data_IF_803587521227
#
_entry.id   IF_803587521227
#
_cell.length_a   1.000
_cell.length_b   1.000
_cell.length_c   1.000
_cell.angle_alpha   90.00
_cell.angle_beta   90.00
_cell.angle_gamma   90.00
#
_symmetry.space_group_name_H-M   'P 1'
#
loop_
_entity.id
_entity.type
_entity.pdbx_description
1 polymer ?
#
# COMPACT_ATOMS: atom_id res chain seq x y z
N UNK A 1 25.46 -9.94 -11.43
CA UNK A 1 24.70 -8.66 -11.22
C UNK A 1 24.20 -7.85 -12.14
N UNK A 2 24.89 -7.68 -13.20
CA UNK A 2 25.04 -6.87 -14.50
C UNK A 2 24.15 -7.48 -15.39
N UNK A 3 23.00 -8.45 -15.16
CA UNK A 3 22.04 -8.99 -15.76
C UNK A 3 20.53 -8.62 -15.29
N UNK A 4 20.53 -8.00 -14.11
CA UNK A 4 19.57 -8.17 -13.36
C UNK A 4 18.30 -7.16 -13.83
N UNK A 5 17.37 -6.72 -14.22
CA UNK A 5 16.52 -5.85 -15.05
C UNK A 5 16.34 -4.20 -14.31
N UNK A 6 16.92 -4.43 -12.88
CA UNK A 6 16.80 -2.52 -12.07
C UNK A 6 18.64 -2.39 -12.35
N UNK A 7 19.19 -3.39 -12.63
CA UNK A 7 20.70 -2.65 -12.61
C UNK A 7 21.30 -2.39 -13.73
N UNK A 8 21.38 -1.07 -14.12
CA UNK A 8 22.16 -0.36 -15.32
C UNK A 8 23.38 -0.13 -14.92
N UNK A 9 24.30 0.21 -14.09
CA UNK A 9 25.69 -0.10 -13.42
C UNK A 9 25.69 -0.96 -12.26
N UNK A 10 26.96 -1.17 -12.35
CA UNK A 10 27.18 -1.84 -10.86
C UNK A 10 28.12 -0.79 -10.44
N UNK A 11 28.33 -1.07 -8.87
CA UNK A 11 29.71 -0.31 -8.27
C UNK A 11 30.04 -1.40 -7.30
N UNK A 12 31.12 -1.48 -6.63
CA UNK A 12 31.78 -2.19 -5.43
C UNK A 12 30.76 -2.01 -4.31
N UNK A 13 29.71 -3.16 -3.42
CA UNK A 13 29.02 -2.55 -2.32
C UNK A 13 30.39 -1.99 -1.33
N UNK A 14 29.80 -1.18 -0.64
CA UNK A 14 30.34 -0.39 0.56
C UNK A 14 30.73 -1.65 1.42
N UNK A 15 31.97 -1.64 1.75
CA UNK A 15 32.64 -2.45 3.19
C UNK A 15 32.04 -1.73 4.82
N UNK A 16 31.52 -2.78 5.20
CA UNK A 16 30.78 -2.75 7.23
C UNK A 16 32.25 -2.78 8.00
N UNK A 17 32.14 -0.92 8.58
CA UNK A 17 33.28 -0.84 9.47
C UNK A 17 32.03 -0.64 10.62
N UNK A 18 32.36 -1.39 12.06
CA UNK A 18 32.05 -0.62 12.80
C UNK A 18 31.77 0.82 13.50
N UNK A 19 31.05 1.56 13.66
CA UNK A 19 31.04 3.00 13.80
C UNK A 19 29.87 3.24 14.93
N UNK A 20 29.98 4.99 15.08
CA UNK A 20 28.80 5.05 16.62
C UNK A 20 27.50 5.47 15.93
N UNK A 21 26.40 5.06 16.63
CA UNK A 21 24.58 5.08 16.28
C UNK A 21 24.25 6.67 15.88
N UNK A 22 23.81 6.81 15.04
CA UNK A 22 22.72 8.14 14.31
C UNK A 22 21.42 7.97 15.50
N UNK A 23 21.21 9.44 15.22
CA UNK A 23 19.94 10.04 16.42
C UNK A 23 18.58 8.81 15.85
N UNK A 24 17.80 8.39 16.68
CA UNK A 24 16.14 8.07 16.60
C UNK A 24 15.36 8.87 16.25
N UNK A 25 15.01 8.60 15.40
CA UNK A 25 13.38 9.50 15.41
C UNK A 25 12.74 8.96 16.24
N UNK A 26 12.41 10.23 17.30
CA UNK A 26 11.57 9.47 18.44
C UNK A 26 9.82 9.38 17.84
N UNK A 27 9.73 7.85 17.78
CA UNK A 27 8.67 7.74 17.30
C UNK A 27 7.56 7.76 18.60
N UNK A 28 6.97 8.92 18.75
CA UNK A 28 5.98 9.36 19.96
C UNK A 28 4.66 7.84 19.68
N UNK A 29 4.80 7.28 20.69
CA UNK A 29 3.91 6.07 20.73
C UNK A 29 2.94 6.54 21.83
N UNK A 30 1.51 6.44 21.56
CA UNK A 30 0.38 6.52 22.91
C UNK A 30 -0.11 5.47 22.79
N UNK A 31 -0.35 4.51 23.64
CA UNK A 31 -1.36 3.14 24.14
C UNK A 31 -2.80 3.66 23.74
N UNK A 32 -3.25 3.12 22.47
CA UNK A 32 -4.68 3.16 22.49
C UNK A 32 -5.71 2.52 23.65
N UNK A 33 -5.89 3.50 24.56
CA UNK A 33 -7.16 2.46 25.49
C UNK A 33 -8.70 2.56 24.52
N UNK A 34 -9.16 1.28 24.70
CA UNK A 34 -10.50 1.29 24.57
C UNK A 34 -11.89 2.04 24.65
N UNK A 35 -12.23 2.86 23.65
CA UNK A 35 -13.13 3.56 24.10
C UNK A 35 -14.43 2.94 23.97
N UNK A 36 -14.92 2.43 24.47
CA UNK A 36 -16.73 1.71 24.73
C UNK A 36 -17.24 3.27 24.53
N UNK A 37 -18.43 2.88 23.76
CA UNK A 37 -19.51 4.35 23.85
C UNK A 37 -20.47 4.00 25.39
N UNK A 38 -20.72 5.26 25.07
CA UNK A 38 -22.09 5.45 26.41
C UNK A 38 -23.21 4.07 26.41
N UNK A 39 -23.04 2.88 25.66
CA UNK A 39 -24.09 2.11 25.21
C UNK A 39 -23.05 0.66 25.62
N UNK A 40 -21.97 0.79 25.47
CA UNK A 40 -21.57 -0.30 25.64
C UNK A 40 -21.15 -1.20 24.49
N UNK A 41 -22.02 -1.04 23.20
CA UNK A 41 -21.85 -1.87 22.22
C UNK A 41 -20.72 -1.09 21.01
N UNK A 42 -19.93 -1.74 20.76
CA UNK A 42 -18.57 -1.41 19.96
C UNK A 42 -19.30 -1.85 18.55
N UNK A 43 -18.99 -0.23 17.66
CA UNK A 43 -19.57 -0.66 15.85
C UNK A 43 -18.43 -1.58 15.43
N UNK A 44 -18.56 -2.58 15.02
CA UNK A 44 -18.00 -3.32 14.51
C UNK A 44 -16.38 -2.57 13.70
N UNK A 45 -15.33 -3.29 14.18
CA UNK A 45 -14.18 -3.01 13.19
C UNK A 45 -13.39 -1.35 12.93
N UNK A 46 -13.65 -0.51 13.33
CA UNK A 46 -13.89 0.69 12.77
C UNK A 46 -13.05 1.97 13.55
N UNK A 47 -13.42 1.74 15.32
CA UNK A 47 -13.37 2.81 15.99
C UNK A 47 -11.74 3.69 15.81
N UNK A 48 -10.52 3.03 15.88
CA UNK A 48 -9.38 3.50 15.61
C UNK A 48 -8.98 4.23 14.27
N UNK A 49 -9.42 3.43 13.43
CA UNK A 49 -8.76 3.91 12.07
C UNK A 49 -9.73 4.87 11.32
N UNK A 50 -11.74 4.83 12.07
CA UNK A 50 -12.41 5.34 11.27
C UNK A 50 -11.70 7.33 10.95
N UNK A 51 -11.33 7.87 12.14
CA UNK A 51 -10.95 9.12 11.92
C UNK A 51 -10.04 9.48 10.34
N UNK A 52 -9.09 8.74 10.17
CA UNK A 52 -7.99 8.58 9.80
C UNK A 52 -8.87 8.52 8.33
N UNK A 53 -9.34 7.11 7.81
CA UNK A 53 -9.59 6.84 6.59
C UNK A 53 -11.18 7.13 5.96
N UNK A 54 -11.73 8.01 6.93
CA UNK A 54 -13.16 9.18 6.88
C UNK A 54 -12.36 10.32 5.89
N UNK A 55 -11.47 10.85 6.84
CA UNK A 55 -11.02 12.31 6.38
C UNK A 55 -10.14 11.72 4.67
N UNK A 56 -9.92 10.91 4.64
CA UNK A 56 -9.08 10.67 3.07
C UNK A 56 -10.49 9.70 1.99
N UNK A 57 -11.71 9.82 2.57
CA UNK A 57 -12.64 9.25 1.52
C UNK A 57 -12.62 8.26 1.86
N UNK A 58 -11.75 7.10 2.50
CA UNK A 58 -11.43 5.51 2.02
C UNK A 58 -12.54 4.52 2.86
N UNK A 59 -13.19 5.34 3.58
CA UNK A 59 -14.50 4.03 3.86
C UNK A 59 -15.31 3.92 2.98
N UNK A 60 -16.21 4.77 1.62
CA UNK A 60 -16.86 3.85 0.81
C UNK A 60 -16.37 2.69 0.19
N UNK A 61 -15.37 3.16 -0.64
CA UNK A 61 -14.39 1.88 -1.56
C UNK A 61 -14.76 0.77 -0.38
N UNK A 62 -14.13 0.85 1.06
CA UNK A 62 -14.26 -0.40 1.68
C UNK A 62 -15.53 -0.92 2.01
N UNK A 63 -16.38 -0.11 2.00
CA UNK A 63 -18.24 -0.48 2.32
C UNK A 63 -18.42 -1.31 0.64
N UNK A 64 -17.58 -1.15 -0.16
CA UNK A 64 -18.23 -1.78 -1.07
C UNK A 64 -17.17 -2.82 -1.21
N UNK A 65 -16.40 -3.57 -0.40
CA UNK A 65 -15.52 -5.02 -0.21
C UNK A 65 -14.45 -4.64 -0.96
N UNK A 66 -13.53 -3.54 -1.31
CA UNK A 66 -12.69 -3.29 -1.93
C UNK A 66 -11.32 -2.91 -1.28
N UNK A 67 -10.61 -4.14 -0.92
CA UNK A 67 -9.33 -4.37 0.42
C UNK A 67 -8.29 -4.34 -0.50
N UNK A 68 -8.11 -4.42 -1.14
CA UNK A 68 -7.16 -4.71 -2.71
C UNK A 68 -6.83 -6.19 -2.85
N UNK A 69 -8.03 -7.18 -2.60
CA UNK A 69 -7.78 -8.03 -2.51
C UNK A 69 -7.46 -8.90 -4.39
N UNK A 70 -6.31 -9.38 -4.55
CA UNK A 70 -5.90 -9.85 -5.60
C UNK A 70 -4.45 -9.26 -6.13
N UNK A 71 -4.54 -7.84 -5.42
CA UNK A 71 -3.09 -6.95 -5.32
C UNK A 71 -2.26 -8.07 -4.46
N UNK A 72 -0.77 -7.68 -4.93
CA UNK A 72 0.53 -7.79 -4.23
C UNK A 72 0.79 -6.91 -3.60
N UNK A 73 1.18 -6.55 -2.32
CA UNK A 73 1.58 -5.10 -1.75
C UNK A 73 3.15 -5.59 -1.30
N UNK A 74 3.91 -5.15 -1.64
CA UNK A 74 5.41 -4.81 -1.15
C UNK A 74 5.90 -4.07 0.05
N UNK A 75 6.66 -4.03 0.63
CA UNK A 75 7.15 -3.30 1.58
C UNK A 75 8.38 -3.16 2.00
N UNK A 76 9.40 -1.95 1.96
CA UNK A 76 10.68 -2.31 1.96
C UNK A 76 10.88 -1.23 3.44
N UNK A 77 11.43 -1.80 4.29
CA UNK A 77 11.53 -1.19 5.61
C UNK A 77 12.75 -1.72 6.48
N UNK A 78 12.82 -1.27 7.98
CA UNK A 78 13.97 -1.86 8.70
C UNK A 78 13.68 -3.00 9.00
N UNK A 79 12.61 -3.49 9.34
CA UNK A 79 11.89 -4.20 10.07
C UNK A 79 11.02 -5.19 10.33
N UNK A 80 10.61 -6.20 10.37
CA UNK A 80 8.97 -7.08 10.74
C UNK A 80 8.54 -7.80 11.79
N UNK A 81 9.46 -7.38 13.09
CA UNK A 81 9.56 -8.20 13.89
C UNK A 81 7.85 -8.82 14.41
N UNK A 82 6.95 -7.69 14.17
CA UNK A 82 5.78 -7.66 14.62
C UNK A 82 4.82 -8.66 14.12
N UNK A 83 4.55 -9.43 12.91
CA UNK A 83 3.78 -9.75 12.03
C UNK A 83 2.92 -10.84 12.94
N UNK A 84 3.74 -11.28 13.97
CA UNK A 84 2.83 -12.20 14.95
C UNK A 84 1.50 -11.43 15.57
N UNK A 85 1.37 -10.66 15.33
CA UNK A 85 0.51 -9.45 15.98
C UNK A 85 -0.92 -10.56 15.69
N UNK A 86 -2.30 -9.82 15.99
CA UNK A 86 -3.35 -10.56 15.91
C UNK A 86 -4.06 -9.60 14.63
N UNK A 87 -3.69 -8.18 14.00
CA UNK A 87 -3.97 -7.79 13.30
C UNK A 87 -3.55 -8.00 12.33
N UNK A 88 -3.01 -9.79 12.20
CA UNK A 88 -2.16 -10.05 11.23
C UNK A 88 -3.19 -11.42 10.86
N UNK A 89 -3.77 -11.79 11.84
CA UNK A 89 -4.29 -13.00 11.59
C UNK A 89 -5.10 -13.65 10.54
N UNK A 90 -6.31 -12.63 10.13
CA UNK A 90 -6.25 -13.15 8.67
C UNK A 90 -5.39 -13.58 8.09
N UNK A 91 -4.25 -12.09 7.54
CA UNK A 91 -3.35 -12.90 6.64
C UNK A 91 -2.58 -13.57 6.53
N UNK A 92 -2.14 -13.96 8.02
CA UNK A 92 -1.96 -15.55 7.92
C UNK A 92 -2.88 -16.80 8.07
N UNK A 93 -4.09 -16.59 8.17
CA UNK A 93 -4.90 -18.01 8.24
C UNK A 93 -5.20 -17.76 6.37
N UNK A 94 -5.05 -17.28 5.81
CA UNK A 94 -5.49 -17.04 4.47
C UNK A 94 -4.45 -17.32 3.33
N UNK A 95 -3.05 -17.51 3.74
CA UNK A 95 -2.29 -17.49 3.62
C UNK A 95 -1.54 -16.84 2.60
N UNK A 96 -1.97 -15.08 2.71
CA UNK A 96 -1.43 -13.70 1.97
C UNK A 96 -0.42 -13.23 2.56
N UNK A 97 0.34 -13.60 3.45
CA UNK A 97 1.86 -13.59 4.05
C UNK A 97 2.80 -13.88 3.26
N UNK A 98 2.99 -13.38 1.63
CA UNK A 98 3.49 -14.40 1.22
C UNK A 98 5.16 -14.33 0.98
N UNK A 99 5.65 -13.94 1.25
CA UNK A 99 7.20 -13.93 2.29
C UNK A 99 7.71 -12.38 2.56
N UNK A 100 8.72 -12.98 3.46
CA UNK A 100 9.62 -12.05 4.20
C UNK A 100 10.85 -12.04 3.83
N UNK A 101 11.73 -11.37 3.66
CA UNK A 101 13.56 -11.39 2.94
C UNK A 101 14.37 -10.35 4.17
N UNK A 102 15.54 -10.89 4.25
CA UNK A 102 16.03 -9.45 4.92
C UNK A 102 17.61 -9.79 4.38
N UNK A 103 17.69 -8.42 3.44
CA UNK A 103 19.17 -7.53 2.78
C UNK A 103 20.03 -7.23 3.66
N UNK A 104 19.85 -7.31 5.00
CA UNK A 104 21.36 -6.58 5.60
C UNK A 104 21.68 -7.79 6.38
N UNK A 105 23.06 -8.13 7.28
CA UNK A 105 23.82 -9.07 7.84
C UNK A 105 23.02 -9.03 9.02
N UNK A 106 22.52 -10.32 9.34
CA UNK A 106 21.64 -10.90 10.58
C UNK A 106 20.44 -10.28 10.48
N UNK A 107 19.47 -10.52 11.51
CA UNK A 107 18.05 -10.04 11.58
C UNK A 107 17.90 -8.85 12.35
N UNK A 108 16.96 -8.03 12.11
CA UNK A 108 17.45 -6.63 12.54
C UNK A 108 15.82 -6.45 13.42
N UNK A 109 16.38 -5.91 14.67
CA UNK A 109 15.36 -6.03 15.60
C UNK A 109 14.38 -4.97 15.67
N UNK A 110 12.80 -4.67 16.23
CA UNK A 110 12.01 -4.17 15.98
C UNK A 110 10.43 -4.08 15.39
N UNK A 111 9.79 -3.36 15.51
CA UNK A 111 8.33 -3.93 14.97
C UNK A 111 8.03 -2.48 13.67
N UNK A 112 8.79 -1.59 13.51
CA UNK A 112 8.74 -0.46 12.53
C UNK A 112 7.67 -0.72 11.25
N UNK A 113 8.53 -1.87 10.57
CA UNK A 113 7.80 -2.30 9.28
C UNK A 113 6.48 -2.93 9.82
N UNK A 114 6.55 -3.52 10.81
CA UNK A 114 5.04 -4.33 10.91
C UNK A 114 3.82 -3.47 11.02
N UNK A 115 4.42 -2.66 11.62
CA UNK A 115 3.21 -1.22 12.23
C UNK A 115 3.18 -0.43 10.78
N UNK A 116 4.07 -0.25 9.87
CA UNK A 116 3.38 0.40 8.39
C UNK A 116 2.70 -0.53 7.85
N UNK A 117 3.13 -1.99 8.06
CA UNK A 117 1.87 -3.13 7.09
C UNK A 117 0.54 -3.00 7.86
N UNK A 118 0.78 -2.61 9.23
CA UNK A 118 -0.86 -2.85 10.16
C UNK A 118 -1.44 -1.36 9.42
N UNK A 119 -0.81 -0.34 9.16
CA UNK A 119 -1.89 0.62 8.56
C UNK A 119 -2.46 0.52 7.57
N UNK A 120 -1.55 -0.16 6.72
CA UNK A 120 -1.75 -0.45 5.05
C UNK A 120 -3.11 -1.75 4.96
N UNK A 121 -2.72 -2.77 5.67
CA UNK A 121 -3.14 -4.51 5.33
C UNK A 121 -3.97 -5.00 7.16
N UNK A 122 -3.12 -4.09 8.05
CA UNK A 122 -4.04 -4.84 9.35
C UNK A 122 -5.45 -4.53 9.29
N UNK A 123 -5.95 -5.75 9.82
CA UNK A 123 -7.22 -6.07 9.80
C UNK A 123 -7.37 -6.59 11.70
N UNK A 124 -7.98 -5.60 12.04
CA UNK A 124 -8.98 -6.27 13.66
C UNK A 124 -10.01 -5.44 14.02
N UNK A 125 -11.10 -6.09 14.05
CA UNK A 125 -11.86 -6.22 13.95
C UNK A 125 -12.71 -5.04 14.84
N UNK A 126 -12.14 -4.70 16.08
CA UNK A 126 -12.72 -3.16 16.92
C UNK A 126 -11.42 -2.16 17.33
N UNK A 127 -10.71 -2.40 16.16
CA UNK A 127 -9.14 -1.44 16.72
C UNK A 127 -8.78 -1.06 15.29
N UNK A 128 -8.25 -1.62 14.33
CA UNK A 128 -7.64 -1.41 13.11
C UNK A 128 -7.88 -1.87 11.74
N UNK A 129 -8.50 -1.08 11.42
CA UNK A 129 -8.18 -1.51 9.46
C UNK A 129 -7.91 -0.95 8.40
N UNK A 130 -6.76 -1.35 8.02
CA UNK A 130 -6.02 -0.90 6.72
C UNK A 130 -6.63 -0.98 5.41
N UNK A 131 -6.37 -0.36 4.75
CA UNK A 131 -7.14 -0.04 3.45
C UNK A 131 -7.45 -1.65 2.51
N UNK A 132 -5.74 -1.99 2.63
CA UNK A 132 -5.61 -2.75 1.54
C UNK A 132 -5.57 -4.24 2.43
N UNK A 133 -6.42 -4.47 3.26
CA UNK A 133 -6.36 -5.73 4.06
C UNK A 133 -6.86 -7.00 3.51
N UNK A 134 -7.01 -6.96 2.78
CA UNK A 134 -7.16 -8.24 1.93
C UNK A 134 -6.31 -8.47 0.80
N UNK A 135 -5.08 -7.79 0.58
CA UNK A 135 -4.25 -7.60 -0.26
C UNK A 135 -3.46 -9.01 0.25
N UNK A 136 -2.37 -9.49 -0.75
CA UNK A 136 -1.29 -10.28 -0.63
C UNK A 136 -0.28 -9.41 -0.10
N UNK A 137 0.70 -9.69 1.07
CA UNK A 137 1.98 -8.96 1.61
C UNK A 137 2.76 -9.55 1.60
N UNK A 138 4.10 -8.76 0.93
CA UNK A 138 5.71 -9.36 0.94
C UNK A 138 6.74 -8.15 1.79
N UNK A 139 7.57 -8.84 2.54
CA UNK A 139 8.37 -7.78 3.24
C UNK A 139 9.67 -8.35 2.58
N UNK A 140 10.50 -7.10 2.69
CA UNK A 140 12.09 -7.05 2.58
C UNK A 140 12.79 -6.12 3.48
N UNK A 141 13.36 -6.58 4.05
CA UNK A 141 14.52 -5.81 5.22
C UNK A 141 15.52 -5.16 4.73
N UNK A 142 15.59 -4.17 4.37
CA UNK A 142 17.13 -3.08 3.61
C UNK A 142 17.71 -2.36 4.46
N UNK A 143 16.90 -1.91 5.87
CA UNK A 143 17.89 -1.14 7.11
C UNK A 143 18.82 -1.59 7.64
N UNK A 144 19.50 -1.49 8.19
CA UNK A 144 19.99 -1.36 9.89
C UNK A 144 19.68 -0.45 10.77
N UNK A 145 19.27 -1.19 12.24
CA UNK A 145 18.98 -0.48 13.42
C UNK A 145 19.49 0.63 13.72
N UNK A 146 21.08 0.16 13.79
CA UNK A 146 22.43 0.77 14.87
C UNK A 146 23.08 1.98 13.84
N UNK A 147 22.43 2.15 12.47
CA UNK A 147 23.56 2.58 11.73
C UNK A 147 23.19 3.27 10.55
N UNK A 148 23.42 4.61 9.91
CA UNK A 148 23.17 4.50 9.06
C UNK A 148 24.49 5.05 8.04
N UNK A 149 24.10 3.79 5.97
CA UNK A 149 25.54 3.49 5.46
C UNK A 149 24.30 3.51 4.12
N UNK A 150 25.85 4.10 3.62
CA UNK A 150 25.90 4.24 1.19
C UNK A 150 25.12 2.24 1.28
N UNK A 151 25.95 1.38 2.06
CA UNK A 151 25.26 0.20 1.63
C UNK A 151 23.72 -0.25 2.01
N UNK A 152 22.78 -0.10 2.65
CA UNK A 152 21.23 -0.01 2.76
C UNK A 152 20.42 1.08 1.51
N UNK A 153 21.26 1.50 0.31
CA UNK A 153 20.91 1.63 -0.81
C UNK A 153 21.06 0.66 -1.87
N UNK A 154 22.17 -0.02 -1.58
CA UNK A 154 22.22 -1.59 -2.50
C UNK A 154 21.75 -2.49 -1.73
N UNK A 155 20.79 -3.05 -0.71
CA UNK A 155 19.95 -3.63 0.00
C UNK A 155 18.62 -3.17 -0.48
N UNK A 156 18.44 -1.59 -0.51
CA UNK A 156 17.20 -1.16 -1.26
C UNK A 156 17.10 -1.47 -2.33
N UNK A 157 18.15 -1.16 -3.28
CA UNK A 157 17.49 -1.90 -4.52
C UNK A 157 17.86 -3.64 -4.51
N UNK A 158 18.10 -4.38 -3.78
CA UNK A 158 18.28 -6.01 -4.39
C UNK A 158 17.01 -6.29 -3.76
N UNK A 159 16.33 -5.34 -2.47
CA UNK A 159 14.60 -5.91 -1.50
C UNK A 159 13.82 -5.23 -2.96
N UNK A 160 13.67 -4.18 -3.72
CA UNK A 160 13.03 -3.68 -4.39
C UNK A 160 13.03 -4.68 -5.78
N UNK A 161 13.80 -5.31 -6.47
CA UNK A 161 13.87 -6.73 -7.54
C UNK A 161 13.71 -7.27 -6.87
N UNK A 162 13.75 -8.02 -5.75
CA UNK A 162 13.37 -9.19 -5.26
C UNK A 162 11.87 -9.30 -5.22
N UNK A 163 11.05 -7.86 -4.45
CA UNK A 163 9.77 -7.60 -4.65
C UNK A 163 9.13 -7.53 -5.70
N UNK A 164 9.77 -7.44 -7.12
CA UNK A 164 9.50 -7.20 -8.19
C UNK A 164 9.63 -8.78 -9.35
N UNK A 165 10.51 -9.25 -8.86
CA UNK A 165 10.61 -10.74 -9.13
C UNK A 165 9.29 -11.41 -8.88
N UNK A 166 9.00 -11.39 -7.01
CA UNK A 166 7.78 -11.97 -6.79
C UNK A 166 6.37 -11.39 -7.17
N UNK A 167 6.45 -10.10 -8.21
CA UNK A 167 4.81 -9.83 -9.32
C UNK A 167 4.48 -9.04 -8.15
N UNK A 168 5.21 -8.41 -7.47
CA UNK A 168 4.65 -7.33 -6.27
C UNK A 168 4.05 -6.05 -7.57
N UNK A 169 2.99 -5.59 -7.01
CA UNK A 169 1.76 -4.84 -7.72
C UNK A 169 2.29 -3.25 -7.31
N UNK A 170 2.23 -2.91 -5.95
CA UNK A 170 2.79 -1.63 -5.41
C UNK A 170 3.46 -1.79 -4.47
N UNK A 171 4.41 -0.93 -4.49
CA UNK A 171 5.46 -0.93 -3.41
C UNK A 171 5.39 0.46 -2.16
N UNK A 172 5.13 0.11 -0.98
CA UNK A 172 5.39 1.04 0.20
C UNK A 172 6.97 0.91 0.44
N UNK A 173 7.41 2.05 0.77
CA UNK A 173 8.94 2.09 1.11
C UNK A 173 8.31 3.21 2.05
N UNK A 174 9.06 2.74 3.39
CA UNK A 174 8.73 3.84 4.67
C UNK A 174 10.29 4.13 5.29
N UNK A 175 10.98 4.29 4.21
CA UNK A 175 12.49 4.94 4.33
C UNK A 175 12.79 5.65 3.48
N UNK A 176 13.91 6.24 3.84
CA UNK A 176 14.82 7.25 2.95
C UNK A 176 16.01 7.83 3.55
N UNK A 177 16.87 8.57 2.67
CA UNK A 177 18.12 8.54 2.47
C UNK A 177 18.33 10.03 2.41
N UNK A 178 19.20 10.78 3.44
CA UNK A 178 19.61 12.02 3.16
C UNK A 178 21.20 12.36 4.07
N UNK A 179 21.25 11.93 4.53
CA UNK A 179 22.81 12.12 6.12
C UNK A 179 22.94 10.22 6.30
N UNK A 180 24.58 10.36 5.96
CA UNK A 180 24.89 9.01 6.73
C UNK A 180 25.97 9.52 7.49
N UNK A 181 26.26 8.05 8.36
CA UNK A 181 26.90 8.41 9.36
C UNK A 181 28.78 8.78 8.32
N UNK A 182 29.48 9.31 9.32
CA UNK A 182 30.47 9.60 9.62
C UNK A 182 31.53 8.72 8.30
N UNK A 183 32.50 9.39 7.34
CA UNK A 183 32.99 8.70 6.34
C UNK A 183 31.89 8.23 5.07
N UNK A 184 31.18 8.27 5.33
CA UNK A 184 29.78 7.99 4.47
C UNK A 184 29.72 9.14 2.79
N UNK A 185 28.60 9.16 2.12
CA UNK A 185 28.52 10.24 1.01
C UNK A 185 27.08 10.42 1.09
N UNK A 186 27.12 11.67 2.17
CA UNK A 186 25.52 11.86 2.58
C UNK A 186 25.12 12.97 1.03
N UNK A 187 23.77 13.13 0.93
CA UNK A 187 22.88 13.92 0.12
C UNK A 187 23.09 14.96 0.36
N UNK A 188 22.89 16.37 -0.54
CA UNK A 188 22.65 17.79 -0.24
C UNK A 188 21.38 18.18 -1.49
N UNK A 189 21.14 19.57 -1.32
CA UNK A 189 19.63 19.92 -1.62
C UNK A 189 19.84 19.20 -3.24
N UNK A 190 20.58 20.10 -3.66
CA UNK A 190 21.04 19.80 -5.15
C UNK A 190 21.09 18.64 -5.51
N UNK A 191 21.43 17.19 -4.69
CA UNK A 191 21.14 16.04 -4.73
C UNK A 191 19.95 15.36 -5.43
N UNK A 192 18.42 16.14 -5.35
CA UNK A 192 17.45 15.90 -4.90
C UNK A 192 16.92 16.12 -6.33
N UNK A 193 17.37 15.23 -6.96
CA UNK A 193 16.73 15.97 -8.46
C UNK A 193 16.57 14.85 -9.32
N UNK A 194 15.98 13.69 -9.03
CA UNK A 194 15.32 12.39 -9.97
C UNK A 194 16.24 11.76 -10.17
N UNK A 195 17.62 11.92 -10.17
CA UNK A 195 18.63 11.23 -11.06
C UNK A 195 19.95 10.71 -10.29
N UNK A 196 20.64 11.85 -9.37
CA UNK A 196 21.76 11.10 -8.74
C UNK A 196 21.37 10.22 -7.56
N UNK A 197 20.46 10.04 -6.60
CA UNK A 197 20.32 8.83 -6.19
C UNK A 197 20.02 7.57 -6.54
N UNK A 198 20.88 6.32 -5.87
CA UNK A 198 20.66 5.11 -6.08
C UNK A 198 18.97 4.57 -6.20
N UNK A 199 18.44 4.88 -5.06
CA UNK A 199 17.18 4.72 -4.19
C UNK A 199 15.84 5.14 -5.71
N UNK A 200 16.24 6.63 -6.01
CA UNK A 200 15.91 7.25 -6.79
C UNK A 200 15.81 6.54 -8.02
N UNK A 201 16.69 6.42 -8.47
CA UNK A 201 16.54 5.82 -10.26
C UNK A 201 16.03 4.13 -10.29
N UNK A 202 16.42 3.45 -8.80
CA UNK A 202 15.39 2.32 -8.91
C UNK A 202 14.25 2.30 -8.76
N UNK A 203 13.53 3.09 -8.06
CA UNK A 203 12.23 3.42 -8.28
C UNK A 203 11.72 3.94 -9.56
N UNK A 204 12.26 4.30 -10.23
CA UNK A 204 12.34 5.10 -11.51
C UNK A 204 11.97 3.54 -12.21
N UNK A 205 12.99 2.91 -12.44
CA UNK A 205 12.97 1.66 -13.46
C UNK A 205 11.79 0.81 -12.51
N UNK A 206 11.72 0.68 -11.67
CA UNK A 206 10.56 -0.17 -11.07
C UNK A 206 9.30 0.39 -11.80
N UNK A 207 8.80 1.68 -11.58
CA UNK A 207 7.81 1.85 -12.28
C UNK A 207 8.05 1.99 -13.92
N UNK A 208 8.54 1.73 -14.92
CA UNK A 208 8.80 1.37 -15.73
C UNK A 208 8.79 0.12 -16.28
N UNK A 209 8.81 -1.01 -14.90
CA UNK A 209 8.60 -2.25 -15.09
C UNK A 209 7.26 -2.49 -14.49
N UNK A 210 6.55 -1.59 -14.45
CA UNK A 210 4.89 -1.56 -14.13
C UNK A 210 4.79 -1.62 -12.77
N UNK A 211 5.67 -1.39 -11.54
CA UNK A 211 5.42 -1.74 -10.46
C UNK A 211 5.31 -0.07 -9.80
N UNK A 212 4.07 0.22 -9.44
CA UNK A 212 4.05 1.44 -8.64
C UNK A 212 4.34 1.50 -6.88
N UNK A 213 5.29 2.58 -6.90
CA UNK A 213 5.91 3.09 -5.66
C UNK A 213 5.25 4.02 -5.17
N UNK A 214 5.08 3.93 -3.85
CA UNK A 214 4.30 4.85 -2.86
C UNK A 214 5.89 5.22 -1.64
N UNK A 215 5.89 6.33 -1.42
CA UNK A 215 6.97 6.64 -0.80
C UNK A 215 6.93 7.34 0.15
N UNK A 216 7.02 7.60 1.73
CA UNK A 216 6.69 8.63 3.00
C UNK A 216 8.06 9.34 1.99
N UNK A 217 7.67 10.98 2.48
CA UNK A 217 8.34 12.08 2.30
C UNK A 217 9.42 12.30 2.75
N UNK A 218 9.69 11.73 4.25
CA UNK A 218 10.20 12.43 5.22
C UNK A 218 9.93 12.79 6.18
N UNK A 219 10.76 13.20 7.06
CA UNK A 219 10.24 13.61 8.93
C UNK A 219 11.12 14.96 8.84
N UNK A 220 11.65 15.32 8.13
CA UNK A 220 13.04 16.24 8.34
C UNK A 220 12.23 17.54 8.30
N UNK A 221 10.85 18.16 8.31
CA UNK A 221 9.89 19.25 8.13
C UNK A 221 10.09 19.61 9.00
N UNK A 222 10.37 21.38 9.68
CA UNK A 222 10.29 22.04 10.71
C UNK A 222 9.97 23.85 9.98
N UNK A 223 9.40 24.30 10.96
CA UNK A 223 9.25 25.55 11.36
C UNK A 223 9.84 26.49 9.96
N UNK A 224 11.22 26.62 10.40
CA UNK A 224 12.46 27.51 10.08
C UNK A 224 13.50 27.23 9.05
N UNK A 225 12.85 27.21 7.67
CA UNK A 225 13.37 26.54 6.58
C UNK A 225 15.26 27.05 6.57
N UNK A 226 15.37 28.04 6.63
CA UNK A 226 16.89 28.51 6.85
C UNK A 226 17.91 27.40 7.99
N UNK A 227 17.00 26.85 8.91
CA UNK A 227 17.50 26.42 10.15
C UNK A 227 17.71 24.83 10.29
N UNK A 228 17.15 24.23 9.15
CA UNK A 228 17.14 22.71 8.86
C UNK A 228 16.73 22.45 7.75
N UNK A 229 17.11 21.16 7.52
CA UNK A 229 16.67 20.05 6.27
C UNK A 229 15.46 19.79 6.27
N UNK A 230 14.24 20.40 5.27
CA UNK A 230 13.07 20.21 5.45
C UNK A 230 12.21 19.80 4.05
N UNK A 231 13.34 19.57 3.06
CA UNK A 231 13.10 18.54 1.78
C UNK A 231 12.62 16.74 1.57
N UNK A 232 11.72 16.80 0.70
CA UNK A 232 11.59 15.27 0.69
C UNK A 232 13.01 14.58 0.42
N UNK A 233 12.95 13.16 1.17
CA UNK A 233 14.18 12.41 0.87
C UNK A 233 14.30 11.61 -0.18
N UNK A 234 15.26 10.98 -0.12
CA UNK A 234 15.79 10.28 -1.66
C UNK A 234 15.10 8.85 -1.19
N UNK A 235 14.10 7.71 -1.90
CA UNK A 235 13.56 8.08 -2.88
C UNK A 235 12.34 9.01 -3.46
N UNK A 236 11.87 9.75 -2.47
CA UNK A 236 10.68 10.15 -2.77
C UNK A 236 10.78 11.72 -3.69
N UNK A 237 12.34 11.93 -4.43
CA UNK A 237 12.60 13.13 -5.21
C UNK A 237 11.90 11.92 -6.59
N UNK A 238 12.34 11.11 -6.78
CA UNK A 238 12.25 9.82 -7.82
C UNK A 238 10.99 10.81 -8.72
N UNK A 239 11.40 11.31 -9.81
CA UNK A 239 9.90 11.28 -10.94
C UNK A 239 8.13 10.57 -10.78
N UNK A 240 8.96 9.03 -11.09
CA UNK A 240 7.65 8.17 -10.82
C UNK A 240 6.94 7.96 -9.96
N UNK A 241 7.81 8.32 -8.50
CA UNK A 241 7.57 8.04 -7.42
C UNK A 241 6.00 8.86 -7.12
N UNK A 242 5.12 8.05 -5.95
CA UNK A 242 4.19 8.64 -5.29
C UNK A 242 4.42 9.49 -3.96
N UNK A 243 5.11 10.20 -4.08
CA UNK A 243 5.41 10.93 -2.90
C UNK A 243 4.02 11.59 -1.71
N UNK A 244 4.63 10.84 -0.51
CA UNK A 244 3.18 11.06 0.83
C UNK A 244 3.73 11.55 1.65
N UNK A 245 3.19 12.83 2.05
CA UNK A 245 3.23 14.34 2.83
C UNK A 245 2.06 13.82 4.01
N UNK A 246 2.60 14.03 5.80
CA UNK A 246 1.78 14.30 6.85
C UNK A 246 0.91 15.08 7.12
N UNK A 247 -0.21 15.13 7.47
CA UNK A 247 -1.28 15.97 7.95
C UNK A 247 -1.52 15.18 9.47
N UNK A 248 -2.08 16.32 10.28
CA UNK A 248 -2.46 16.09 11.81
C UNK A 248 -3.90 15.60 11.31
N UNK A 249 -4.63 15.13 12.96
CA UNK A 249 -6.33 15.26 13.14
C UNK A 249 -7.12 16.22 12.12
N UNK A 250 -6.61 17.08 12.48
CA UNK A 250 -7.15 18.53 12.06
C UNK A 250 -7.14 19.06 10.60
N UNK A 251 -6.37 18.15 9.88
CA UNK A 251 -5.63 18.28 8.34
C UNK A 251 -5.12 19.24 8.10
N UNK A 252 -4.15 20.12 9.83
CA UNK A 252 -2.81 20.74 9.48
C UNK A 252 -1.89 20.33 8.81
N UNK A 253 -1.11 20.74 8.20
CA UNK A 253 -0.08 20.06 7.87
C UNK A 253 0.98 19.68 9.17
N UNK A 254 1.50 18.25 9.05
CA UNK A 254 1.94 17.76 10.35
C UNK A 254 3.79 18.67 10.49
N UNK A 255 3.99 19.12 11.44
CA UNK A 255 5.15 20.26 11.63
C UNK A 255 6.23 19.28 10.61
N UNK A 256 6.60 18.10 11.39
CA UNK A 256 7.94 17.08 10.43
C UNK A 256 7.63 16.95 9.19
N UNK A 257 6.58 16.78 8.44
CA UNK A 257 6.20 16.59 7.01
C UNK A 257 7.60 17.13 6.66
N UNK A 258 7.73 16.21 5.14
CA UNK A 258 9.07 16.95 4.28
C UNK A 258 8.11 17.40 3.34
N UNK A 259 8.76 18.47 2.29
CA UNK A 259 8.40 19.40 1.61
C UNK A 259 8.96 19.41 0.36
N UNK A 260 8.37 19.99 -0.82
CA UNK A 260 9.50 20.07 -2.01
C UNK A 260 10.07 21.96 -2.01
N UNK A 261 9.96 21.83 -3.14
CA UNK A 261 10.49 21.57 -4.20
C UNK A 261 11.67 20.44 -4.42
N UNK A 262 11.86 19.93 -5.49
CA UNK A 262 12.83 18.66 -5.65
C UNK A 262 14.07 20.27 -6.16
N UNK A 263 15.38 19.42 -6.71
CA UNK A 263 15.98 19.95 -6.93
C UNK A 263 15.99 21.07 -8.28
N UNK A 264 15.16 19.97 -9.31
CA UNK A 264 15.14 20.44 -10.64
C UNK A 264 13.46 21.01 -10.39
N UNK A 265 12.91 21.60 -9.35
CA UNK A 265 11.69 22.49 -9.14
C UNK A 265 10.63 21.74 -9.21
N UNK A 266 10.53 20.51 -9.09
CA UNK A 266 9.30 19.44 -9.30
C UNK A 266 8.46 19.73 -7.90
N UNK A 267 6.77 19.45 -7.55
CA UNK A 267 6.12 19.73 -6.74
C UNK A 267 6.15 18.15 -6.18
N UNK A 268 6.92 18.49 -4.42
CA UNK A 268 6.37 17.14 -4.10
C UNK A 268 6.54 17.67 -2.53
N UNK A 269 5.48 17.12 -1.61
CA UNK A 269 5.00 15.60 -1.94
C UNK A 269 3.92 15.74 -2.99
N UNK A 270 3.56 14.56 -3.86
CA UNK A 270 2.13 14.43 -4.52
C UNK A 270 1.09 14.81 -3.56
N UNK A 271 0.77 13.94 -2.81
CA UNK A 271 -0.35 14.23 -1.73
C UNK A 271 -0.12 13.84 -0.06
N UNK A 272 -1.35 14.01 0.30
CA UNK A 272 -1.47 14.01 1.98
C UNK A 272 -2.45 13.19 2.53
N UNK A 273 -1.90 12.33 3.66
CA UNK A 273 -2.80 11.76 4.54
C UNK A 273 -2.09 12.03 5.39
N UNK A 274 -3.54 11.63 6.68
CA UNK A 274 -3.32 12.01 8.18
C UNK A 274 -1.73 11.30 8.61
N UNK A 275 -0.94 11.55 8.73
CA UNK A 275 0.64 11.28 9.29
C UNK A 275 1.11 11.21 10.98
N UNK A 276 -0.17 11.82 11.82
CA UNK A 276 0.02 12.18 13.11
C UNK A 276 -0.85 11.74 14.06
N UNK A 277 -0.79 10.60 14.93
CA UNK A 277 -1.65 9.88 16.20
C UNK A 277 -2.15 8.46 14.89
N UNK A 278 -1.47 8.27 13.94
CA UNK A 278 -2.20 7.23 13.47
C UNK A 278 -2.39 5.55 13.99
N UNK A 279 -3.22 5.24 14.06
CA UNK A 279 -3.41 4.03 14.94
C UNK A 279 -2.63 2.95 13.93
N UNK A 280 -1.50 2.46 15.08
CA UNK A 280 -0.87 0.84 14.33
C UNK A 280 -0.34 -0.29 15.38
N UNK A 281 -0.72 -1.09 14.78
CA UNK A 281 -0.48 -2.44 15.30
C UNK A 281 1.37 -2.15 16.17
N UNK A 282 1.12 -2.52 17.25
CA UNK A 282 2.71 -2.20 18.59
C UNK A 282 2.79 -3.56 18.87
N UNK A 283 3.87 -3.11 19.97
CA UNK A 283 4.54 -4.19 20.23
C UNK A 283 3.64 -5.31 21.01
N UNK A 284 4.27 -6.46 21.40
CA UNK A 284 3.39 -7.25 22.25
C UNK A 284 2.32 -7.61 22.12
N UNK A 285 1.38 -7.03 21.03
CA UNK A 285 -0.17 -7.72 20.03
C UNK A 285 -0.80 -6.43 20.75
N UNK A 286 -0.71 -4.66 21.28
CA UNK A 286 -0.85 -4.14 21.55
C UNK A 286 -1.15 -2.98 20.21
N UNK A 287 -1.68 -1.97 19.94
CA UNK A 287 -1.64 -1.40 19.60
C UNK A 287 -1.58 0.57 19.94
N UNK A 288 -0.64 1.28 19.37
CA UNK A 288 -0.32 2.29 19.05
C UNK A 288 -1.09 3.39 18.58
N UNK A 289 -0.67 5.01 19.12
CA UNK A 289 -1.24 5.96 17.77
C UNK A 289 0.23 6.26 17.46
N UNK A 290 0.80 6.17 16.12
CA UNK A 290 1.79 6.98 16.03
C UNK A 290 2.20 7.76 14.84
N UNK A 291 3.32 8.42 14.78
CA UNK A 291 3.64 9.74 14.19
C UNK A 291 4.75 9.52 13.41
N UNK A 292 4.39 9.74 11.66
CA UNK A 292 5.76 9.95 10.99
C UNK A 292 5.15 10.14 9.04
N UNK A 293 5.46 10.40 8.29
CA UNK A 293 5.29 10.09 6.83
C UNK A 293 4.95 8.48 6.53
N UNK A 294 6.24 7.59 7.29
CA UNK A 294 6.28 6.43 7.36
C UNK A 294 5.00 5.71 7.93
N UNK A 295 4.26 6.11 8.09
CA UNK A 295 2.78 5.93 8.78
C UNK A 295 1.45 6.77 7.60
N UNK A 296 2.24 7.08 7.11
CA UNK A 296 1.10 8.06 5.64
C UNK A 296 1.13 7.49 5.05
N UNK A 297 2.42 7.18 4.04
CA UNK A 297 2.11 6.65 2.98
C UNK A 297 1.77 5.21 2.80
N UNK A 298 1.63 3.69 4.07
CA UNK A 298 0.72 3.22 3.77
C UNK A 298 -0.75 2.90 4.00
N UNK A 299 -1.16 4.21 4.18
CA UNK A 299 -2.73 4.42 4.12
C UNK A 299 -2.92 5.05 2.07
N UNK A 300 -2.26 4.98 1.77
CA UNK A 300 -2.20 5.56 -0.14
C UNK A 300 -1.91 4.42 -0.47
N UNK A 301 -0.83 3.70 -0.37
CA UNK A 301 -0.06 2.02 -0.89
C UNK A 301 -1.87 1.60 -0.59
N UNK A 302 -2.61 1.52 0.52
CA UNK A 302 -4.15 0.77 0.36
C UNK A 302 -4.86 1.62 -0.56
N UNK A 303 -4.61 2.18 -0.90
CA UNK A 303 -5.69 2.97 -1.75
C UNK A 303 -5.56 2.69 -3.46
N UNK A 304 -4.05 2.79 -3.63
CA UNK A 304 -3.64 2.51 -4.97
C UNK A 304 -3.50 0.64 -5.32
N UNK A 305 -4.07 -0.32 -4.08
CA UNK A 305 -4.51 -1.26 -3.85
C UNK A 305 -5.73 -1.81 -4.48
N UNK A 306 -6.40 -0.71 -4.16
CA UNK A 306 -8.10 -0.57 -4.29
C UNK A 306 -8.24 -0.16 -5.90
N UNK A 307 -7.27 1.03 -5.86
CA UNK A 307 -7.23 1.37 -7.79
C UNK A 307 -6.87 -0.01 -8.37
N UNK A 308 -6.16 -0.94 -8.38
CA UNK A 308 -5.47 -1.64 -9.06
C UNK A 308 -6.45 -2.86 -8.79
N UNK A 309 -7.05 -3.03 -7.86
CA UNK A 309 -8.31 -4.58 -7.62
C UNK A 309 -9.29 -3.73 -8.69
N UNK A 310 -9.79 -2.77 -8.91
CA UNK A 310 -10.81 -2.25 -9.87
C UNK A 310 -10.36 -2.48 -11.04
N UNK A 311 -8.82 -2.05 -11.66
CA UNK A 311 -8.22 -1.55 -12.84
C UNK A 311 -6.73 -2.20 -12.43
N UNK A 312 -6.74 -3.71 -12.98
CA UNK A 312 -5.24 -3.91 -12.92
C UNK A 312 -4.38 -3.99 -14.04
N UNK A 313 -4.86 -2.78 -14.85
CA UNK A 313 -4.36 -2.81 -16.04
C UNK A 313 -3.78 -1.33 -15.88
N UNK A 314 -3.91 -0.06 -15.05
CA UNK A 314 -3.33 1.20 -14.51
C UNK A 314 -1.88 1.05 -14.49
N UNK A 315 -1.28 1.79 -15.17
CA UNK A 315 0.07 2.04 -14.91
C UNK A 315 0.44 3.20 -13.50
N UNK A 316 2.20 2.72 -13.15
CA UNK A 316 2.13 3.48 -12.14
C UNK A 316 2.06 4.75 -12.18
N UNK A 317 2.14 5.37 -13.51
CA UNK A 317 1.99 6.79 -13.65
C UNK A 317 0.76 7.60 -13.79
N UNK A 318 0.05 6.39 -14.34
CA UNK A 318 -1.14 6.59 -14.41
C UNK A 318 -2.21 6.90 -12.99
N UNK A 319 -1.62 6.10 -12.27
CA UNK A 319 -2.19 5.42 -10.87
C UNK A 319 -2.31 6.73 -10.15
N UNK A 320 -0.63 7.62 -10.43
CA UNK A 320 -0.29 9.00 -9.83
C UNK A 320 -0.88 9.87 -9.92
N UNK A 321 -1.19 9.81 -11.44
CA UNK A 321 -2.15 11.34 -12.04
C UNK A 321 -3.61 11.35 -11.35
N UNK A 322 -4.27 9.86 -11.49
CA UNK A 322 -5.31 9.97 -10.84
C UNK A 322 -5.66 10.29 -9.13
N UNK A 323 -4.53 9.82 -8.35
CA UNK A 323 -4.37 10.24 -7.39
C UNK A 323 -4.22 11.97 -6.79
N UNK A 324 -4.01 12.47 -8.13
CA UNK A 324 -3.50 13.70 -8.02
C UNK A 324 -4.67 14.79 -8.30
N UNK A 325 -5.53 13.94 -9.31
CA UNK A 325 -6.58 14.59 -9.89
C UNK A 325 -7.86 14.79 -8.92
N UNK A 326 -7.42 13.99 -8.29
CA UNK A 326 -8.78 13.51 -7.80
C UNK A 326 -8.70 13.87 -6.02
N UNK A 327 -7.49 14.29 -5.50
CA UNK A 327 -6.77 15.50 -4.58
C UNK A 327 -7.27 17.11 -4.29
N UNK A 328 -7.91 16.76 -2.76
CA UNK A 328 -8.57 18.02 -2.36
C UNK A 328 -8.41 19.51 -3.24
N UNK A 329 -6.66 19.59 -3.50
CA UNK A 329 -5.62 20.96 -4.15
C UNK A 329 -5.69 20.47 -5.33
N UNK A 330 -5.94 19.78 -6.28
CA UNK A 330 -6.00 19.22 -7.53
C UNK A 330 -5.84 20.90 -8.38
N UNK A 331 -6.78 21.69 -7.99
CA UNK A 331 -6.44 22.84 -9.28
C UNK A 331 -5.28 24.02 -8.71
N UNK A 332 -4.80 23.91 -7.29
CA UNK A 332 -4.16 24.41 -7.08
C UNK A 332 -2.44 24.08 -6.04
N UNK A 333 -1.85 23.31 -6.93
CA UNK A 333 -0.80 22.18 -6.10
C UNK A 333 0.08 22.92 -6.09
N UNK A 334 0.62 22.96 -4.73
CA UNK A 334 2.13 23.86 -4.48
C UNK A 334 3.25 22.94 -3.72
N UNK A 335 4.35 23.35 -3.29
CA UNK A 335 6.00 22.70 -2.86
C UNK A 335 5.33 22.08 -1.30
N UNK A 336 4.73 22.59 -0.54
CA UNK A 336 4.53 22.19 0.62
C UNK A 336 2.96 21.28 0.72
N UNK A 337 1.72 21.42 0.26
CA UNK A 337 1.18 20.39 0.44
C UNK A 337 1.30 19.00 -0.84
N UNK A 338 1.51 19.34 -1.94
CA UNK A 338 1.04 18.68 -3.47
C UNK A 338 -0.18 19.21 -3.78
N UNK A 339 -0.41 18.19 -4.25
CA UNK A 339 -2.49 18.16 -4.75
C UNK A 339 -3.08 17.71 -3.48
N UNK A 340 -2.90 18.29 -2.35
CA UNK A 340 -3.51 18.57 -0.95
C UNK A 340 -3.70 16.82 -0.88
N UNK A 341 -4.79 16.71 0.28
CA UNK A 341 -5.62 15.54 0.37
C UNK A 341 -6.02 14.56 0.12
N UNK A 342 -5.88 12.97 -0.39
CA UNK A 342 -6.40 12.10 -1.04
C UNK A 342 -7.70 12.03 -0.75
N UNK A 343 -8.44 11.54 -1.90
CA UNK A 343 -10.15 11.31 -2.39
C UNK A 343 -9.95 10.26 -2.68
N UNK A 344 -10.18 8.80 -1.80
CA UNK A 344 -9.65 7.81 -2.29
C UNK A 344 -11.09 7.20 -3.00
N UNK A 345 -12.19 7.59 -2.38
CA UNK A 345 -13.47 7.56 -3.23
C UNK A 345 -13.30 8.00 -4.71
N UNK A 346 -12.68 9.34 -4.78
CA UNK A 346 -12.48 9.76 -5.95
C UNK A 346 -11.37 8.62 -6.77
N UNK A 347 -10.59 8.52 -6.75
CA UNK A 347 -9.65 8.17 -7.19
C UNK A 347 -9.74 6.71 -7.80
N UNK A 348 -10.65 5.62 -6.90
CA UNK A 348 -11.22 4.72 -7.12
C UNK A 348 -12.09 4.49 -8.32
N UNK A 349 -13.40 5.58 -8.07
CA UNK A 349 -14.12 5.91 -8.87
C UNK A 349 -13.78 6.39 -10.79
N UNK A 350 -12.35 7.23 -10.59
CA UNK A 350 -11.81 7.28 -11.58
C UNK A 350 -10.73 5.81 -12.81
N UNK A 351 -10.13 5.17 -11.69
CA UNK A 351 -9.86 3.73 -11.84
C UNK A 351 -10.86 2.97 -12.43
N UNK A 352 -12.41 3.06 -11.92
CA UNK A 352 -13.29 2.13 -12.08
C UNK A 352 -13.67 2.75 -14.04
N UNK A 353 -13.85 3.94 -13.38
CA UNK A 353 -14.16 4.68 -15.21
C UNK A 353 -13.24 4.12 -16.14
N UNK A 354 -11.98 4.59 -16.36
CA UNK A 354 -11.49 4.13 -17.03
C UNK A 354 -11.58 2.54 -17.48
N UNK A 355 -11.44 1.98 -16.35
CA UNK A 355 -11.50 0.57 -16.90
C UNK A 355 -12.76 -0.20 -17.74
N UNK A 356 -13.81 0.81 -17.45
CA UNK A 356 -15.26 0.53 -18.70
C UNK A 356 -14.69 1.25 -19.99
N UNK A 357 -14.13 2.54 -20.14
CA UNK A 357 -13.57 2.64 -21.21
C UNK A 357 -12.41 1.56 -21.99
N UNK A 358 -11.96 1.08 -21.62
CA UNK A 358 -10.97 0.27 -22.18
C UNK A 358 -11.45 -1.34 -21.26
N UNK A 359 -12.25 -2.00 -21.94
CA UNK A 359 -12.65 -3.23 -21.75
C UNK A 359 -11.68 -4.50 -21.91
N UNK A 360 -11.03 -5.37 -21.07
CA UNK A 360 -10.40 -6.71 -21.66
C UNK A 360 -10.83 -7.08 -22.87
N UNK A 361 -10.25 -7.88 -23.79
CA UNK A 361 -10.86 -8.67 -24.74
C UNK A 361 -11.54 -9.73 -24.64
N UNK A 362 -11.09 -10.36 -23.45
CA UNK A 362 -11.67 -11.87 -22.74
C UNK A 362 -11.87 -11.39 -21.59
N UNK A 363 -12.93 -12.06 -20.85
CA UNK A 363 -13.77 -12.25 -19.55
C UNK A 363 -12.51 -12.88 -18.49
N UNK A 364 -12.13 -11.38 -17.43
CA UNK A 364 -11.07 -12.06 -17.01
C UNK A 364 -11.71 -12.39 -15.46
N UNK A 365 -11.34 -13.22 -14.68
CA UNK A 365 -11.81 -12.97 -13.01
C UNK A 365 -10.50 -13.41 -11.99
N UNK A 366 -10.20 -12.18 -11.18
CA UNK A 366 -9.27 -12.83 -10.04
C UNK A 366 -10.13 -13.32 -9.04
N UNK A 367 -8.97 -13.74 -7.95
CA UNK A 367 -9.59 -14.57 -7.35
C UNK A 367 -10.68 -14.15 -6.41
N UNK A 368 -11.71 -15.08 -5.80
CA UNK A 368 -13.15 -14.57 -5.20
C UNK A 368 -12.18 -14.36 -3.54
N UNK A 369 -13.00 -13.46 -3.02
CA UNK A 369 -12.45 -13.38 -1.69
C UNK A 369 -13.99 -13.25 -0.51
N UNK A 370 -14.25 -13.48 0.60
CA UNK A 370 -15.30 -13.20 1.84
C UNK A 370 -15.45 -11.58 1.80
N UNK A 371 -16.74 -11.09 1.68
CA UNK A 371 -16.68 -10.13 2.03
C UNK A 371 -16.70 -9.82 3.48
N UNK A 372 -16.26 -8.96 4.24
CA UNK A 372 -16.12 -9.26 5.65
C UNK A 372 -17.54 -8.66 6.34
N UNK A 373 -18.36 -7.79 5.48
CA UNK A 373 -19.95 -7.18 6.01
C UNK A 373 -20.63 -8.33 6.05
N UNK A 374 -20.69 -8.98 5.25
CA UNK A 374 -21.68 -10.33 5.08
C UNK A 374 -20.75 -11.56 4.61
N UNK A 375 -21.75 -12.76 4.92
CA UNK A 375 -20.90 -14.18 4.48
C UNK A 375 -21.32 -14.47 2.90
N UNK A 376 -20.72 -12.89 2.28
CA UNK A 376 -21.15 -13.62 0.65
C UNK A 376 -19.89 -13.90 -0.08
N UNK A 377 -19.07 -15.04 -0.46
CA UNK A 377 -18.47 -14.84 -1.61
C UNK A 377 -18.23 -14.14 -2.81
N UNK A 378 -17.77 -13.05 -2.69
CA UNK A 378 -17.61 -11.69 -3.69
C UNK A 378 -16.26 -12.69 -5.21
N UNK A 379 -17.24 -12.65 -6.23
CA UNK A 379 -15.82 -13.24 -7.69
C UNK A 379 -16.48 -11.59 -8.15
N UNK A 380 -14.86 -11.32 -8.26
CA UNK A 380 -14.79 -10.15 -8.90
C UNK A 380 -13.98 -10.58 -10.75
N UNK A 381 -15.04 -9.47 -11.22
CA UNK A 381 -15.14 -9.88 -12.67
C UNK A 381 -14.63 -8.76 -13.69
N UNK A 382 -13.78 -8.72 -14.52
CA UNK A 382 -13.90 -7.88 -15.98
C UNK A 382 -14.06 -8.32 -17.07
N UNK A 383 -15.30 -7.74 -17.43
CA UNK A 383 -16.20 -8.30 -18.96
C UNK A 383 -15.53 -7.55 -20.22
N UNK A 384 -15.76 -8.40 -21.05
CA UNK A 384 -15.53 -8.10 -22.75
C UNK A 384 -16.67 -6.90 -22.78
N UNK A 385 -16.10 -6.51 -23.96
CA UNK A 385 -16.94 -4.83 -24.81
C UNK A 385 -18.30 -6.25 -24.92
N UNK A 386 -19.40 -5.22 -25.12
CA UNK A 386 -20.91 -5.82 -25.27
C UNK A 386 -21.45 -6.71 -24.50
N UNK A 387 -21.27 -7.38 -23.04
CA UNK A 387 -21.48 -7.70 -22.12
C UNK A 387 -22.39 -7.02 -21.35
N UNK A 388 -24.29 -8.00 -21.78
CA UNK A 388 -25.15 -7.46 -20.81
C UNK A 388 -24.86 -7.92 -19.68
N UNK A 389 -24.93 -9.61 -19.95
CA UNK A 389 -25.25 -10.63 -18.61
C UNK A 389 -24.37 -11.04 -18.28
N UNK A 390 -23.90 -11.51 -16.86
CA UNK A 390 -22.63 -12.09 -16.06
C UNK A 390 -23.61 -13.44 -15.36
N UNK A 391 -23.53 -14.35 -15.58
CA UNK A 391 -23.47 -15.84 -14.62
C UNK A 391 -22.43 -16.50 -14.00
N UNK A 392 -22.70 -16.63 -13.02
CA UNK A 392 -22.10 -17.09 -11.90
C UNK A 392 -22.46 -18.54 -11.28
N UNK A 393 -21.83 -19.49 -11.25
CA UNK A 393 -22.02 -20.93 -10.39
C UNK A 393 -21.17 -21.31 -9.59
N UNK A 394 -21.32 -22.01 -8.75
CA UNK A 394 -20.50 -22.30 -7.48
C UNK A 394 -20.85 -23.66 -7.57
N UNK A 395 -19.80 -25.07 -7.94
CA UNK A 395 -20.32 -26.23 -8.33
C UNK A 395 -19.15 -26.84 -7.36
N UNK A 396 -19.23 -27.93 -6.64
CA UNK A 396 -18.80 -29.04 -5.48
C UNK A 396 -17.75 -29.68 -6.58
N UNK A 397 -16.51 -30.09 -6.19
CA UNK A 397 -15.22 -30.75 -6.80
C UNK A 397 -15.98 -32.00 -7.85
N UNK A 398 -17.41 -32.63 -7.39
CA UNK A 398 -17.95 -33.63 -7.91
C UNK A 398 -18.71 -32.78 -9.47
N UNK A 399 -18.90 -31.90 -9.45
CA UNK A 399 -19.27 -30.95 -10.30
C UNK A 399 -20.83 -30.60 -10.18
N UNK A 400 -21.35 -31.04 -8.82
CA UNK A 400 -23.01 -30.91 -8.69
C UNK A 400 -22.93 -29.15 -8.15
N UNK A 401 -23.89 -28.41 -9.49
CA UNK A 401 -23.88 -27.05 -8.97
C UNK A 401 -25.06 -26.44 -7.51
N UNK A 402 -24.33 -25.93 -7.11
CA UNK A 402 -24.97 -25.78 -5.32
C UNK A 402 -25.00 -23.82 -5.34
N UNK A 403 -25.04 -23.14 -6.25
CA UNK A 403 -25.15 -21.97 -6.44
C UNK A 403 -25.30 -21.12 -7.97
N UNK A 404 -26.17 -20.59 -8.24
CA UNK A 404 -26.33 -19.82 -9.59
C UNK A 404 -26.89 -18.51 -9.47
N UNK A 405 -25.75 -17.21 -9.54
CA UNK A 405 -26.01 -16.19 -10.11
C UNK A 405 -26.23 -15.78 -11.58
N UNK A 406 -27.17 -14.86 -11.43
CA UNK A 406 -27.29 -14.33 -12.85
C UNK A 406 -27.59 -12.25 -12.64
N UNK A 407 -27.12 -11.80 -12.64
CA UNK A 407 -26.81 -10.50 -12.88
C UNK A 407 -26.76 -9.62 -14.50
N UNK A 408 -27.17 -8.66 -14.24
CA UNK A 408 -26.74 -7.21 -15.06
C UNK A 408 -25.19 -7.26 -15.78
N UNK A 409 -24.63 -7.56 -16.49
CA UNK A 409 -23.46 -7.20 -16.95
C UNK A 409 -22.99 -5.54 -17.42
N UNK A 410 -22.17 -5.48 -17.53
CA UNK A 410 -21.48 -4.47 -18.24
C UNK A 410 -20.11 -4.35 -18.46
N UNK A 411 -19.51 -3.97 -19.47
CA UNK A 411 -18.17 -4.07 -19.83
C UNK A 411 -17.07 -3.09 -18.76
N UNK A 412 -16.36 -3.86 -18.51
CA UNK A 412 -15.24 -3.80 -17.34
C UNK A 412 -15.29 -4.69 -16.28
N UNK A 413 -15.04 -3.96 -14.86
CA UNK A 413 -14.74 -4.42 -13.88
C UNK A 413 -16.45 -4.26 -13.28
N UNK A 414 -16.67 -5.39 -12.40
CA UNK A 414 -17.80 -6.00 -12.12
C UNK A 414 -17.52 -7.05 -10.61
N UNK A 415 -18.39 -6.77 -9.66
CA UNK A 415 -18.22 -7.77 -8.67
C UNK A 415 -19.63 -8.30 -8.60
N UNK A 416 -19.43 -9.86 -7.98
CA UNK A 416 -20.77 -10.33 -7.85
C UNK A 416 -20.40 -11.46 -6.41
N UNK A 417 -21.50 -10.89 -6.18
CA UNK A 417 -21.99 -11.42 -4.27
C UNK A 417 -22.70 -12.60 -4.64
N UNK A 418 -22.20 -13.72 -3.97
CA UNK A 418 -22.37 -14.82 -3.66
C UNK A 418 -22.94 -15.80 -2.54
N UNK A 419 -24.37 -16.05 -2.09
CA UNK A 419 -24.17 -15.85 -0.66
C UNK A 419 -24.01 -17.21 -0.43
N UNK A 420 -23.41 -17.50 0.41
CA UNK A 420 -22.64 -19.12 0.44
C UNK A 420 -22.91 -19.03 2.13
N UNK A 421 -23.77 -18.78 2.92
CA UNK A 421 -24.28 -18.59 4.06
C UNK A 421 -24.87 -20.31 4.35
N UNK A 422 -25.03 -21.12 3.39
CA UNK A 422 -25.95 -22.41 4.02
C UNK A 422 -24.79 -23.38 3.11
N UNK A 423 -23.87 -23.02 2.60
CA UNK A 423 -22.97 -24.16 1.93
C UNK A 423 -22.07 -24.48 2.77
N UNK A 424 -21.68 -25.66 3.05
CA UNK A 424 -20.33 -26.49 3.87
C UNK A 424 -19.25 -25.81 3.67
N UNK A 425 -18.24 -26.16 4.75
CA UNK A 425 -16.77 -25.42 4.61
C UNK A 425 -16.13 -26.47 3.67
N UNK A 426 -15.39 -25.77 2.48
CA UNK A 426 -14.70 -26.79 1.34
C UNK A 426 -14.61 -25.92 0.44
N UNK A 427 -13.61 -27.19 -0.77
CA UNK A 427 -12.97 -26.42 -2.15
C UNK A 427 -14.27 -26.41 -2.95
N UNK A 428 -14.33 -25.62 -4.04
CA UNK A 428 -15.19 -25.23 -4.81
C UNK A 428 -14.87 -24.80 -5.97
N UNK A 429 -15.38 -24.96 -7.13
CA UNK A 429 -15.21 -24.22 -8.49
C UNK A 429 -16.27 -23.55 -8.80
N UNK A 430 -15.72 -22.08 -9.16
CA UNK A 430 -16.72 -20.91 -9.61
C UNK A 430 -16.76 -21.06 -11.12
N UNK A 431 -17.42 -20.88 -12.38
CA UNK A 431 -17.59 -20.92 -13.52
C UNK A 431 -18.69 -19.66 -13.54
N UNK A 432 -17.26 -18.12 -14.36
CA UNK A 432 -17.92 -17.20 -14.99
C UNK A 432 -18.65 -17.49 -16.00
N UNK A 433 -19.53 -16.71 -17.16
CA UNK A 433 -20.21 -16.88 -18.23
C UNK A 433 -20.70 -15.52 -18.50
N UNK A 434 -20.67 -15.10 -19.44
CA UNK A 434 -21.08 -13.86 -20.24
C UNK A 434 -22.53 -14.15 -21.13
N UNK A 435 -22.86 -13.85 -21.82
CA UNK A 435 -24.05 -13.65 -23.06
C UNK A 435 -23.26 -13.63 -23.79
N UNK A 436 -22.55 -12.90 -24.34
CA UNK A 436 -21.29 -13.03 -25.47
C UNK A 436 -20.31 -14.25 -25.50
N UNK A 437 -20.03 -15.08 -24.81
CA UNK A 437 -19.99 -16.75 -24.89
C UNK A 437 -18.62 -16.99 -24.48
N UNK A 438 -18.00 -15.86 -23.38
CA UNK A 438 -16.92 -15.61 -22.79
C UNK A 438 -16.85 -16.65 -21.54
N UNK A 439 -16.12 -17.35 -21.22
CA UNK A 439 -16.23 -18.02 -20.10
C UNK A 439 -15.38 -18.45 -19.40
N UNK A 440 -14.83 -18.17 -17.63
CA UNK A 440 -14.16 -18.66 -16.99
C UNK A 440 -14.57 -19.35 -15.60
N UNK A 441 -12.96 -19.89 -15.25
CA UNK A 441 -13.18 -21.04 -13.90
C UNK A 441 -12.26 -20.91 -13.23
N UNK A 442 -12.39 -21.22 -11.93
CA UNK A 442 -11.38 -21.06 -10.66
C UNK A 442 -12.04 -21.86 -9.35
N UNK A 443 -11.05 -22.02 -9.02
CA UNK A 443 -11.25 -22.13 -7.01
C UNK A 443 -11.60 -21.13 -6.22
N UNK A 444 -12.69 -21.53 -5.35
CA UNK A 444 -13.30 -20.71 -4.41
C UNK A 444 -12.75 -21.87 -2.79
N UNK A 445 -12.55 -21.02 -2.04
CA UNK A 445 -12.71 -22.19 -0.78
C UNK A 445 -13.59 -21.06 0.14
N UNK A 446 -15.00 -22.04 0.71
CA UNK A 446 -15.52 -21.71 1.76
C UNK A 446 -15.02 -22.26 3.03
N UNK A 447 -14.83 -21.24 4.09
CA UNK A 447 -14.33 -21.30 5.26
C UNK A 447 -15.42 -20.80 6.57
N UNK A 448 -15.47 -21.59 7.51
CA UNK A 448 -17.05 -21.07 8.62
C UNK A 448 -15.88 -19.64 9.37
#
# INVERSE_FOLDING_TARGET
>A
MADLPFVQKSRPVASLTPGASSAETEIQTTPLTRRLDARGTAAPGLAASEGSLSRIHALPPLKRGLSGHGVRVGFLDASFGGLRHPAFSALRADDRLAGLRTFTDGRQEGNHGSGVVSVAAGYGPETLLGPAYGATVLGATTEYTQFERNVEEDNFVAGLEWLHRRGTDVVNVSIGYTTFDEGQRSYSITDLDGEMALTTRAVDRAAQLGVTVVVSAGNSGCADPDSCWFYVNTPADADSAIAVGAVAPDSSLAPFSARGPTADGRRKPDVLVQGKRVPAAWEDGGYARVAGTSFASPQVTGIVAQMLQVNPSLGPIEVRRLLRQTAAQAHAPDTTRGWGLVNAEAAVRSAEWQARQTPPSALQVSAPYRAVADSSLVVPVSAPAHTSTLRVSLVTPLGQRVHHAKRAGHPGPSRIALDVSSLPPGRYRYVVATDTGHRAAGAATISK
#
